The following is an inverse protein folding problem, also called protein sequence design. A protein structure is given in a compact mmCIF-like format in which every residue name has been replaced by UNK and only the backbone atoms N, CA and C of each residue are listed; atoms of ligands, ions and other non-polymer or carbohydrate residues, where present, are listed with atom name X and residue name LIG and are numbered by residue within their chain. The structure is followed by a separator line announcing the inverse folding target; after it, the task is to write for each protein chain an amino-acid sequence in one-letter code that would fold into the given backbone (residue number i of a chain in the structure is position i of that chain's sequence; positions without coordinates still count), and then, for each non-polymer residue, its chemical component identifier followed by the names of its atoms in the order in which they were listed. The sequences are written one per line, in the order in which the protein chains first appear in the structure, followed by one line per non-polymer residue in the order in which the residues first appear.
data_IF_162021933878
#
_entry.id   IF_162021933878
#
_cell.length_a   1.000
_cell.length_b   1.000
_cell.length_c   1.000
_cell.angle_alpha   90.00
_cell.angle_beta   90.00
_cell.angle_gamma   90.00
#
_symmetry.space_group_name_H-M   'P 1'
#
loop_
_entity.id
_entity.type
_entity.pdbx_description
1 polymer ?
#
# COMPACT_ATOMS: atom_id res chain seq x y z
N UNK A 1 52.98 -44.74 5.97
CA UNK A 1 52.96 -43.48 4.27
C UNK A 1 51.30 -43.41 4.55
N UNK A 2 50.31 -44.46 4.47
CA UNK A 2 48.92 -44.33 4.00
C UNK A 2 47.92 -43.42 5.43
N UNK A 3 48.49 -43.51 6.80
CA UNK A 3 47.56 -42.98 7.68
C UNK A 3 48.06 -41.80 8.10
N UNK A 4 49.21 -40.97 7.73
CA UNK A 4 49.60 -39.74 7.37
C UNK A 4 49.05 -39.24 6.14
N UNK A 5 48.92 -39.50 4.79
CA UNK A 5 47.97 -39.51 4.07
C UNK A 5 46.44 -39.02 4.05
N UNK A 6 45.96 -40.02 4.95
CA UNK A 6 44.92 -39.92 5.74
C UNK A 6 44.10 -38.88 6.52
N UNK A 7 45.34 -38.73 7.43
CA UNK A 7 45.21 -37.31 8.60
C UNK A 7 45.15 -36.21 7.47
N UNK A 8 45.90 -36.02 6.51
CA UNK A 8 45.71 -34.90 5.60
C UNK A 8 44.93 -34.89 4.60
N UNK A 9 44.34 -35.46 4.56
CA UNK A 9 43.23 -35.70 3.87
C UNK A 9 41.79 -34.77 4.61
N UNK A 10 41.94 -35.37 5.78
CA UNK A 10 40.67 -35.30 7.05
C UNK A 10 40.84 -33.64 7.10
N UNK A 11 42.28 -33.48 7.76
CA UNK A 11 42.22 -32.10 8.14
C UNK A 11 42.42 -31.47 6.76
N UNK A 12 42.46 -31.50 5.54
CA UNK A 12 41.53 -30.45 4.18
C UNK A 12 40.16 -30.49 3.93
N UNK A 13 39.42 -31.41 4.31
CA UNK A 13 38.26 -31.36 4.24
C UNK A 13 37.94 -30.59 5.81
N UNK A 14 37.99 -30.97 7.05
CA UNK A 14 37.82 -30.70 8.00
C UNK A 14 37.96 -28.87 7.71
N UNK A 15 39.40 -28.32 7.06
CA UNK A 15 39.44 -26.56 6.43
C UNK A 15 38.74 -26.08 5.52
N UNK A 16 38.73 -27.14 4.50
CA UNK A 16 37.14 -26.83 3.68
C UNK A 16 35.61 -26.29 4.11
N UNK A 17 35.38 -26.90 4.70
CA UNK A 17 34.42 -27.17 5.49
C UNK A 17 34.08 -25.88 6.32
N UNK A 18 35.05 -25.10 7.06
CA UNK A 18 35.35 -23.99 7.50
C UNK A 18 35.47 -22.89 7.28
N UNK A 19 35.68 -22.85 6.24
CA UNK A 19 35.99 -21.98 4.96
C UNK A 19 35.16 -21.76 4.24
N UNK A 20 34.10 -22.70 4.09
CA UNK A 20 33.02 -22.63 3.23
C UNK A 20 31.79 -21.75 4.55
N UNK A 21 31.85 -22.21 5.72
CA UNK A 21 30.66 -21.98 6.54
C UNK A 21 31.09 -20.35 7.11
N UNK A 22 32.47 -20.27 6.71
CA UNK A 22 33.16 -18.77 7.59
C UNK A 22 32.38 -17.90 6.23
N UNK A 23 32.56 -18.26 4.97
CA UNK A 23 31.88 -17.57 3.71
C UNK A 23 30.50 -16.73 3.52
N UNK A 24 29.56 -18.08 4.06
CA UNK A 24 28.49 -17.74 4.27
C UNK A 24 28.26 -17.36 5.15
N UNK A 25 28.67 -17.52 6.19
CA UNK A 25 28.30 -16.71 7.14
C UNK A 25 28.48 -15.00 6.78
N UNK A 26 30.04 -14.54 6.58
CA UNK A 26 29.91 -13.31 6.37
C UNK A 26 28.75 -13.04 4.67
N UNK A 27 28.59 -13.47 4.10
CA UNK A 27 27.69 -13.17 2.74
C UNK A 27 26.36 -12.86 3.67
N UNK A 28 25.66 -13.87 4.62
CA UNK A 28 24.67 -13.20 5.39
C UNK A 28 24.78 -12.22 5.97
N UNK A 29 25.56 -12.15 6.69
CA UNK A 29 26.18 -10.57 7.60
C UNK A 29 25.82 -9.44 6.57
N UNK A 30 26.64 -9.03 5.58
CA UNK A 30 26.26 -8.29 4.50
C UNK A 30 25.06 -8.22 4.01
N UNK A 31 24.14 -9.24 3.70
CA UNK A 31 23.18 -9.32 3.36
C UNK A 31 22.19 -8.15 3.72
N UNK A 32 22.17 -9.23 5.43
CA UNK A 32 21.51 -8.16 6.05
C UNK A 32 21.70 -7.33 6.80
N UNK A 33 23.08 -6.91 6.84
CA UNK A 33 22.86 -5.49 7.67
C UNK A 33 23.02 -4.55 6.51
N UNK A 34 23.26 -4.65 4.82
CA UNK A 34 22.57 -3.60 3.85
C UNK A 34 20.91 -3.38 3.88
N UNK A 35 20.77 -4.86 4.12
CA UNK A 35 18.63 -4.46 4.08
C UNK A 35 18.53 -3.54 5.39
N UNK A 36 19.17 -4.09 6.60
CA UNK A 36 18.24 -3.18 7.39
C UNK A 36 18.71 -1.70 7.51
N UNK A 37 20.10 -1.07 6.99
CA UNK A 37 20.31 0.46 7.12
C UNK A 37 19.37 0.32 6.14
N UNK A 38 18.80 -0.13 4.80
CA UNK A 38 17.68 0.97 3.73
C UNK A 38 15.97 0.51 4.23
N UNK A 39 16.13 -0.49 5.13
CA UNK A 39 14.43 -0.64 5.40
C UNK A 39 14.43 0.11 6.98
N UNK A 40 15.58 0.63 7.52
CA UNK A 40 15.39 1.59 8.65
C UNK A 40 15.34 3.44 7.81
N UNK A 41 16.02 3.28 6.28
CA UNK A 41 15.99 4.45 6.11
C UNK A 41 14.67 4.46 5.59
N UNK A 42 14.42 3.55 4.67
CA UNK A 42 12.38 3.45 4.32
C UNK A 42 12.09 4.08 5.74
N UNK A 43 11.64 3.48 6.43
CA UNK A 43 10.99 3.69 7.15
C UNK A 43 10.88 5.10 7.75
N UNK A 44 12.12 5.81 7.87
CA UNK A 44 12.78 7.15 8.04
C UNK A 44 11.62 8.04 7.02
N UNK A 45 11.75 7.54 5.49
CA UNK A 45 10.68 8.49 4.50
C UNK A 45 9.49 7.89 4.40
N UNK A 46 8.83 7.25 5.19
CA UNK A 46 7.99 6.29 5.14
C UNK A 46 6.90 7.65 6.16
N UNK A 47 7.82 7.97 7.44
CA UNK A 47 7.65 8.38 8.26
C UNK A 47 7.35 9.91 8.45
N UNK A 48 7.93 10.75 7.39
CA UNK A 48 7.53 11.98 6.67
C UNK A 48 6.50 11.94 5.42
N UNK A 49 6.22 10.63 4.83
CA UNK A 49 5.33 10.74 4.21
C UNK A 49 3.54 10.45 4.34
N UNK A 50 4.34 10.07 5.43
CA UNK A 50 2.42 9.39 6.85
C UNK A 50 1.55 10.70 6.18
N UNK A 51 1.58 11.71 6.40
CA UNK A 51 0.89 12.99 6.62
C UNK A 51 0.13 13.36 5.12
N UNK A 52 0.61 12.78 4.10
CA UNK A 52 0.13 13.08 2.70
C UNK A 52 -0.98 12.07 2.17
N UNK A 53 -1.41 10.80 3.26
CA UNK A 53 -2.63 9.99 2.99
C UNK A 53 -3.63 10.48 3.93
N UNK A 54 -3.63 11.22 4.65
CA UNK A 54 -4.64 12.16 5.39
C UNK A 54 -5.62 12.78 4.43
N UNK A 55 -4.59 13.03 3.59
CA UNK A 55 -5.38 13.99 2.31
C UNK A 55 -6.41 13.27 0.95
N UNK A 56 -7.75 13.57 0.86
CA UNK A 56 -8.34 13.20 0.54
C UNK A 56 -8.25 13.90 -1.11
N UNK A 57 -8.13 13.79 -2.35
CA UNK A 57 -8.00 14.06 -3.43
C UNK A 57 -10.18 14.25 -3.61
N UNK A 58 -9.96 15.66 -4.61
CA UNK A 58 -11.68 15.78 -4.86
C UNK A 58 -11.81 15.51 -6.47
N UNK A 59 -10.59 14.81 -7.15
CA UNK A 59 -10.69 14.21 -8.07
C UNK A 59 -10.35 12.62 -8.32
N UNK A 60 -11.57 11.47 -9.15
CA UNK A 60 -11.71 10.60 -8.78
C UNK A 60 -10.37 9.70 -9.38
N UNK A 61 -10.22 10.13 -10.56
CA UNK A 61 -9.03 9.39 -10.95
C UNK A 61 -7.38 8.90 -10.15
N UNK A 62 -7.13 10.66 -9.70
CA UNK A 62 -6.31 11.09 -8.53
C UNK A 62 -6.59 10.44 -7.68
N UNK A 63 -7.79 10.08 -6.78
CA UNK A 63 -7.86 9.42 -5.79
C UNK A 63 -7.69 7.81 -5.76
N UNK A 64 -7.90 7.55 -7.07
CA UNK A 64 -7.82 6.06 -7.67
C UNK A 64 -6.26 5.88 -7.71
N UNK A 65 -5.38 6.47 -8.40
CA UNK A 65 -4.18 6.33 -8.36
C UNK A 65 -3.11 6.42 -7.17
N UNK A 66 -3.52 7.82 -6.16
CA UNK A 66 -3.40 7.49 -4.59
C UNK A 66 -3.31 6.35 -3.69
N UNK A 67 -4.64 5.65 -3.96
CA UNK A 67 -5.05 4.97 -3.05
C UNK A 67 -4.09 3.12 -3.78
N UNK A 68 -4.22 2.86 -4.72
CA UNK A 68 -3.24 2.09 -5.88
C UNK A 68 -1.61 2.18 -5.25
N UNK A 69 -1.47 3.65 -5.07
CA UNK A 69 0.36 3.56 -4.98
C UNK A 69 0.71 3.13 -3.65
N UNK A 70 -0.57 3.88 -2.63
CA UNK A 70 -0.91 3.36 -1.13
C UNK A 70 -0.28 1.94 -1.19
N UNK A 71 -0.95 1.21 -1.58
CA UNK A 71 -1.13 -0.69 -1.74
C UNK A 71 -0.20 -0.73 -2.53
N UNK A 72 0.42 -0.34 -3.07
CA UNK A 72 1.89 -1.06 -3.84
C UNK A 72 2.71 -0.91 -2.92
N UNK A 73 2.67 0.57 -2.31
CA UNK A 73 4.10 0.70 -1.53
C UNK A 73 3.77 0.11 0.22
N UNK A 74 2.82 -0.05 0.47
CA UNK A 74 2.56 -0.90 1.92
C UNK A 74 2.72 -2.54 1.50
N UNK A 75 2.43 -2.48 0.31
CA UNK A 75 2.70 -4.68 0.53
C UNK A 75 3.98 -4.71 0.32
N UNK A 76 4.96 -4.23 -0.76
CA UNK A 76 6.39 -3.90 -0.65
C UNK A 76 6.65 -3.43 0.33
N UNK A 77 6.48 -2.78 1.24
CA UNK A 77 7.10 -2.56 2.70
C UNK A 77 6.72 -3.60 3.46
N UNK A 78 5.54 -4.07 3.75
CA UNK A 78 5.62 -5.73 4.14
C UNK A 78 6.18 -6.61 3.50
N UNK A 79 6.61 -7.08 2.46
CA UNK A 79 7.30 -7.90 1.84
C UNK A 79 9.30 -7.76 2.10
N UNK A 80 9.45 -6.08 2.37
CA UNK A 80 10.80 -6.17 2.32
C UNK A 80 11.16 -6.25 4.14
N UNK A 81 9.68 -5.56 5.07
CA UNK A 81 10.12 -6.02 6.68
C UNK A 81 10.31 -8.04 6.41
N UNK A 82 9.50 -8.64 6.00
CA UNK A 82 9.66 -10.33 6.02
C UNK A 82 10.98 -10.88 5.37
N UNK A 83 11.43 -9.92 4.46
CA UNK A 83 12.63 -10.64 4.00
C UNK A 83 13.78 -10.37 4.72
N UNK A 84 13.75 -8.83 5.35
CA UNK A 84 14.69 -8.36 6.20
C UNK A 84 14.75 -9.39 7.74
N UNK A 85 13.64 -9.48 7.89
CA UNK A 85 13.56 -10.56 9.53
C UNK A 85 14.05 -12.14 8.99
N UNK A 86 13.95 -12.46 8.04
CA UNK A 86 14.22 -13.23 7.45
C UNK A 86 15.65 -13.83 7.28
N UNK A 87 16.42 -12.92 6.84
CA UNK A 87 17.67 -13.17 6.59
C UNK A 87 18.47 -12.49 8.31
N UNK A 88 18.00 -11.91 9.57
CA UNK A 88 18.54 -11.19 10.13
C UNK A 88 18.61 -13.27 10.75
N UNK A 89 17.78 -13.70 11.11
CA UNK A 89 16.89 -14.94 11.58
C UNK A 89 18.14 -15.98 10.90
N UNK A 90 18.42 -15.98 9.82
CA UNK A 90 19.44 -17.23 8.94
C UNK A 90 20.29 -16.95 9.70
N UNK A 91 20.71 -15.02 9.68
CA UNK A 91 22.60 -14.74 10.09
C UNK A 91 22.60 -15.51 11.99
N UNK A 92 21.38 -15.32 12.68
CA UNK A 92 22.15 -16.04 14.01
C UNK A 92 22.26 -17.23 13.97
N UNK A 93 21.09 -18.16 13.07
CA UNK A 93 21.32 -19.79 12.93
C UNK A 93 22.76 -20.25 12.39
N UNK A 94 23.67 -19.09 11.76
CA UNK A 94 24.62 -19.46 11.00
C UNK A 94 25.97 -18.93 12.05
N UNK A 95 25.24 -18.23 13.18
CA UNK A 95 26.85 -17.95 14.44
C UNK A 95 26.44 -18.86 14.99
N UNK A 96 25.57 -19.19 15.66
CA UNK A 96 25.17 -20.85 16.30
C UNK A 96 25.45 -21.97 15.91
N UNK A 97 25.51 -22.29 14.47
CA UNK A 97 26.09 -23.34 14.36
C UNK A 97 27.77 -23.05 13.88
N UNK A 98 28.08 -21.68 13.45
CA UNK A 98 29.55 -21.45 13.67
C UNK A 98 30.30 -21.92 15.27
N UNK A 99 29.23 -21.43 16.09
CA UNK A 99 29.83 -21.42 17.72
C UNK A 99 30.30 -23.08 17.96
N UNK A 100 29.21 -24.01 17.46
CA UNK A 100 29.29 -25.33 17.65
C UNK A 100 30.57 -26.00 16.80
N UNK A 101 30.75 -25.61 15.48
CA UNK A 101 31.59 -26.39 14.80
C UNK A 101 33.10 -25.74 15.19
N UNK A 102 32.94 -24.60 15.39
CA UNK A 102 34.33 -23.84 15.81
C UNK A 102 34.91 -23.76 16.98
N UNK A 103 33.99 -23.73 17.81
CA UNK A 103 34.15 -23.66 19.51
C UNK A 103 34.51 -22.13 20.00
N UNK A 104 33.82 -21.50 19.50
CA UNK A 104 33.63 -19.55 19.22
C UNK A 104 32.70 -19.48 19.98
N UNK A 105 32.89 -18.31 20.77
CA UNK A 105 31.64 -17.64 21.34
C UNK A 105 31.22 -16.63 20.77
N UNK A 106 30.02 -16.38 20.13
CA UNK A 106 29.22 -15.76 19.10
C UNK A 106 27.97 -15.09 19.98
N UNK A 107 27.91 -14.94 21.75
CA UNK A 107 26.83 -15.07 22.54
C UNK A 107 26.64 -13.51 22.25
N UNK A 108 27.56 -12.24 22.21
CA UNK A 108 27.16 -11.17 22.02
C UNK A 108 27.08 -10.27 20.69
N UNK A 109 27.10 -11.01 19.84
CA UNK A 109 27.03 -10.63 18.14
C UNK A 109 25.88 -11.48 17.93
N UNK A 110 25.16 -12.46 18.36
CA UNK A 110 23.43 -12.85 18.47
C UNK A 110 22.70 -11.67 18.93
N UNK A 111 23.10 -11.25 20.10
CA UNK A 111 22.43 -10.21 20.85
C UNK A 111 22.53 -9.27 20.20
N UNK A 112 23.73 -8.33 19.25
CA UNK A 112 23.47 -7.34 18.44
C UNK A 112 22.64 -7.73 17.78
N UNK A 113 22.56 -8.42 16.68
CA UNK A 113 21.64 -9.28 15.61
C UNK A 113 20.22 -9.08 16.01
N UNK A 114 19.68 -9.55 17.33
CA UNK A 114 18.57 -9.64 18.16
C UNK A 114 18.00 -8.28 17.92
N UNK A 115 19.25 -7.49 18.63
CA UNK A 115 18.53 -6.09 18.90
C UNK A 115 18.34 -5.25 17.34
N UNK A 116 19.13 -5.33 16.28
CA UNK A 116 18.74 -5.07 14.93
C UNK A 116 17.60 -5.52 14.40
N UNK A 117 17.05 -6.87 14.51
CA UNK A 117 15.64 -7.45 14.36
C UNK A 117 14.61 -6.77 15.15
N UNK A 118 14.16 -6.53 16.48
CA UNK A 118 13.83 -5.70 17.51
C UNK A 118 13.53 -4.29 16.97
N UNK A 119 14.94 -3.60 16.34
CA UNK A 119 14.23 -2.00 16.19
C UNK A 119 13.57 -2.15 14.39
N UNK A 120 14.18 -3.47 14.24
CA UNK A 120 12.74 -3.37 12.25
C UNK A 120 11.36 -3.75 13.00
N UNK A 121 11.15 -4.48 14.13
CA UNK A 121 9.89 -4.61 14.40
C UNK A 121 9.09 -3.64 15.19
N UNK A 122 9.74 -3.07 15.74
CA UNK A 122 9.45 -1.85 16.37
C UNK A 122 8.74 -0.40 15.60
N UNK A 123 10.03 -0.37 14.25
CA UNK A 123 9.14 0.29 13.38
C UNK A 123 8.69 0.02 12.52
N UNK A 124 8.32 -1.33 11.90
CA UNK A 124 7.14 -1.51 11.33
C UNK A 124 5.70 -1.63 11.89
N UNK A 125 5.86 -2.00 13.09
CA UNK A 125 4.51 -1.99 14.25
C UNK A 125 3.96 -0.70 14.09
N UNK A 126 5.11 0.29 14.11
CA UNK A 126 4.43 1.73 14.57
C UNK A 126 4.11 2.30 12.77
N UNK A 127 4.56 1.66 11.69
CA UNK A 127 4.28 1.81 10.34
C UNK A 127 2.44 1.59 10.49
N UNK A 128 2.70 -0.10 10.35
CA UNK A 128 1.67 -0.98 10.20
C UNK A 128 0.19 -0.31 11.01
N UNK A 129 0.08 0.10 11.73
CA UNK A 129 -0.28 0.48 12.56
C UNK A 129 -1.53 1.69 12.29
N UNK A 130 -0.73 2.45 11.63
CA UNK A 130 -1.13 3.50 10.24
C UNK A 130 -2.64 3.50 9.09
N UNK A 131 -2.08 2.44 8.96
CA UNK A 131 -2.32 1.39 7.41
C UNK A 131 -3.63 1.42 7.83
N UNK A 132 -4.71 0.72 8.71
CA UNK A 132 -6.02 0.94 8.39
C UNK A 132 -6.50 1.90 8.40
N UNK A 133 -6.35 3.47 8.88
CA UNK A 133 -6.70 4.38 8.88
C UNK A 133 -6.51 4.65 7.69
N UNK A 134 -5.10 4.44 6.94
CA UNK A 134 -4.63 6.07 5.35
C UNK A 134 -5.65 4.71 4.77
N UNK A 135 -5.83 3.75 4.38
CA UNK A 135 -6.83 2.98 3.79
C UNK A 135 -8.13 3.48 3.69
N UNK A 136 -8.32 3.30 4.93
CA UNK A 136 -10.33 3.82 4.93
C UNK A 136 -10.58 5.38 4.89
N UNK A 137 -9.48 6.19 4.76
CA UNK A 137 -8.92 7.65 4.28
C UNK A 137 -9.01 7.75 2.58
N UNK A 138 -8.45 7.16 2.10
CA UNK A 138 -7.81 6.93 0.78
C UNK A 138 -9.43 6.20 0.26
N UNK A 139 -9.62 5.27 0.61
CA UNK A 139 -11.18 4.42 -0.11
C UNK A 139 -12.92 5.83 -0.02
N UNK A 140 -12.70 5.98 1.23
CA UNK A 140 -13.60 7.38 1.70
C UNK A 140 -13.22 8.69 0.49
N UNK A 141 -12.79 8.84 0.58
CA UNK A 141 -12.03 9.91 -0.40
C UNK A 141 -12.19 9.58 -1.97
N UNK A 142 -12.16 8.52 -2.75
CA UNK A 142 -12.71 8.38 -3.78
C UNK A 142 -14.11 8.20 -4.09
N UNK A 143 -14.78 7.49 -2.73
CA UNK A 143 -16.28 7.42 -2.81
C UNK A 143 -16.40 9.53 -2.87
N UNK A 144 -15.83 9.66 -1.92
CA UNK A 144 -16.56 11.99 -2.23
C UNK A 144 -16.30 12.53 -3.65
N UNK A 145 -15.03 12.13 -3.94
CA UNK A 145 -14.75 12.35 -5.12
C UNK A 145 -15.75 12.31 -6.53
N UNK A 146 -16.45 10.66 -6.61
CA UNK A 146 -17.08 10.09 -7.33
C UNK A 146 -18.40 10.54 -6.94
N UNK A 147 -18.99 11.04 -5.58
CA UNK A 147 -20.04 12.31 -5.49
C UNK A 147 -19.98 13.33 -6.17
N UNK A 148 -18.63 14.19 -5.70
CA UNK A 148 -19.13 15.53 -6.04
C UNK A 148 -18.92 15.56 -7.81
N UNK A 149 -18.12 14.49 -8.60
CA UNK A 149 -18.49 14.63 -9.52
C UNK A 149 -20.16 13.87 -10.03
N UNK A 150 -20.78 13.52 -9.78
CA UNK A 150 -21.59 12.65 -9.52
C UNK A 150 -23.13 14.22 -9.67
N UNK A 151 -22.77 14.98 -8.67
CA UNK A 151 -23.57 15.91 -8.20
C UNK A 151 -23.35 17.37 -9.03
N UNK A 152 -21.83 17.24 -9.49
CA UNK A 152 -21.62 18.31 -10.51
C UNK A 152 -22.51 18.19 -12.00
N UNK A 153 -22.41 17.00 -11.93
CA UNK A 153 -22.90 16.14 -13.84
C UNK A 153 -24.77 16.56 -13.45
N UNK A 154 -24.92 16.11 -12.11
CA UNK A 154 -26.55 15.88 -11.93
C UNK A 154 -27.16 18.14 -12.23
N UNK A 155 -26.18 18.40 -11.89
CA UNK A 155 -26.62 20.27 -11.61
C UNK A 155 -26.17 20.58 -12.89
N UNK A 156 -25.40 20.04 -14.18
CA UNK A 156 -25.21 20.44 -15.43
C UNK A 156 -26.61 19.52 -16.36
N UNK A 157 -27.04 18.93 -16.09
CA UNK A 157 -28.02 18.08 -16.74
C UNK A 157 -29.67 18.97 -16.22
N UNK A 158 -29.23 19.41 -15.06
CA UNK A 158 -30.72 20.43 -14.38
C UNK A 158 -30.32 21.54 -15.49
N UNK A 159 -29.79 21.97 -15.54
CA UNK A 159 -29.25 23.60 -16.19
C UNK A 159 -29.74 23.51 -17.60
N UNK A 160 -29.04 22.05 -18.24
CA UNK A 160 -29.67 21.85 -20.01
C UNK A 160 -30.76 22.34 -19.87
N UNK A 161 -31.96 20.67 -18.84
CA UNK A 161 -33.00 20.82 -19.04
C UNK A 161 -33.69 22.24 -19.10
N UNK A 162 -33.91 22.92 -17.85
CA UNK A 162 -34.08 23.85 -17.56
C UNK A 162 -33.79 25.02 -19.04
N UNK A 163 -32.64 25.04 -19.83
CA UNK A 163 -32.47 25.83 -20.91
C UNK A 163 -33.60 25.29 -22.15
N UNK A 164 -33.90 23.84 -22.45
CA UNK A 164 -34.38 23.26 -23.32
C UNK A 164 -36.11 23.30 -23.19
N UNK A 165 -36.76 23.61 -21.36
CA UNK A 165 -37.82 24.03 -21.45
C UNK A 165 -38.11 25.75 -21.84
N UNK A 166 -37.42 26.54 -21.83
CA UNK A 166 -37.05 27.86 -21.83
C UNK A 166 -37.40 27.96 -22.85
N UNK A 167 -36.55 27.19 -24.07
CA UNK A 167 -36.58 27.42 -25.57
C UNK A 167 -37.76 26.68 -26.38
N UNK A 168 -38.34 25.68 -25.50
CA UNK A 168 -39.31 24.84 -25.98
C UNK A 168 -40.91 26.34 -25.82
N UNK A 169 -40.92 26.85 -24.55
CA UNK A 169 -42.24 27.71 -23.99
C UNK A 169 -42.25 28.64 -24.76
N UNK A 170 -40.93 29.58 -25.21
CA UNK A 170 -40.38 30.38 -26.34
C UNK A 170 -40.58 30.22 -28.02
N UNK A 171 -40.57 28.92 -27.98
CA UNK A 171 -41.14 28.71 -29.88
C UNK A 171 -42.73 29.06 -30.33
N UNK A 172 -42.44 29.74 -31.55
CA UNK A 172 -43.68 30.28 -32.06
C UNK A 172 -44.74 29.56 -32.36
N UNK A 173 -44.27 27.99 -31.63
CA UNK A 173 -45.71 26.79 -32.19
C UNK A 173 -45.81 26.09 -31.07
N UNK A 174 -45.37 26.77 -29.91
CA UNK A 174 -45.54 26.13 -28.21
C UNK A 174 -47.40 25.47 -28.62
N UNK A 175 -48.10 26.18 -28.81
CA UNK A 175 -49.72 26.25 -29.00
C UNK A 175 -49.95 24.89 -29.91
N UNK A 176 -49.78 24.78 -31.08
CA UNK A 176 -49.83 23.67 -31.88
C UNK A 176 -48.98 22.61 -31.70
N UNK A 177 -48.03 22.64 -30.39
CA UNK A 177 -46.89 21.34 -29.81
C UNK A 177 -47.48 20.99 -28.84
N UNK A 178 -48.13 21.56 -27.81
CA UNK A 178 -48.58 21.27 -26.64
C UNK A 178 -49.04 20.06 -26.18
N UNK A 179 -49.61 19.17 -26.97
CA UNK A 179 -50.03 17.81 -26.83
C UNK A 179 -48.83 16.89 -26.92
N UNK A 180 -48.01 17.42 -27.75
CA UNK A 180 -46.49 16.69 -28.52
C UNK A 180 -45.55 16.66 -26.85
N UNK A 181 -45.87 18.06 -26.35
CA UNK A 181 -44.96 18.65 -25.41
C UNK A 181 -44.74 17.93 -23.86
N UNK A 182 -46.26 17.57 -23.63
CA UNK A 182 -46.11 16.84 -22.45
C UNK A 182 -45.78 15.90 -21.95
N UNK A 183 -45.76 14.82 -22.35
CA UNK A 183 -44.84 13.94 -22.77
C UNK A 183 -44.09 13.85 -22.41
N UNK A 184 -42.86 14.73 -22.85
CA UNK A 184 -41.23 15.12 -22.80
C UNK A 184 -41.37 15.86 -21.31
N UNK A 185 -42.60 16.48 -20.69
CA UNK A 185 -42.41 17.03 -19.48
C UNK A 185 -42.57 16.73 -18.50
N UNK A 186 -43.33 15.07 -18.74
CA UNK A 186 -43.51 14.10 -17.73
C UNK A 186 -42.37 13.45 -17.79
N UNK A 187 -41.87 12.99 -18.98
CA UNK A 187 -40.78 12.06 -18.96
C UNK A 187 -39.01 12.74 -18.04
N UNK A 188 -39.32 14.10 -18.73
CA UNK A 188 -38.11 14.87 -17.55
C UNK A 188 -38.13 15.07 -16.32
N UNK A 189 -39.36 15.65 -15.80
CA UNK A 189 -40.18 15.33 -14.62
C UNK A 189 -39.46 14.11 -13.92
N UNK A 190 -39.81 13.04 -14.55
CA UNK A 190 -39.27 11.78 -13.68
C UNK A 190 -37.66 11.50 -13.70
N UNK A 191 -36.66 11.99 -14.69
CA UNK A 191 -35.33 12.00 -15.02
C UNK A 191 -34.80 12.24 -13.74
N UNK A 192 -35.45 13.91 -13.19
CA UNK A 192 -34.96 14.67 -12.68
C UNK A 192 -35.13 14.14 -11.44
N UNK A 193 -36.61 13.46 -10.73
CA UNK A 193 -37.01 13.00 -9.57
C UNK A 193 -35.90 11.94 -9.26
N UNK A 194 -35.93 11.25 -9.91
CA UNK A 194 -34.64 9.39 -10.29
C UNK A 194 -33.45 10.31 -9.86
N UNK A 195 -32.76 10.80 -11.07
CA UNK A 195 -31.52 11.70 -10.52
C UNK A 195 -31.10 12.38 -8.89
N UNK A 196 -32.14 13.33 -8.56
CA UNK A 196 -32.09 13.89 -7.24
C UNK A 196 -32.17 12.77 -6.10
N UNK A 197 -32.83 11.91 -6.53
CA UNK A 197 -32.94 10.92 -5.30
C UNK A 197 -31.80 10.06 -4.94
N UNK A 198 -31.40 9.45 -6.38
CA UNK A 198 -29.97 8.99 -6.45
C UNK A 198 -29.21 9.36 -6.08
N UNK A 199 -28.93 10.96 -6.16
CA UNK A 199 -27.73 11.60 -5.59
C UNK A 199 -27.82 11.32 -4.02
N UNK A 200 -29.75 11.65 -3.88
CA UNK A 200 -29.55 11.15 -2.04
C UNK A 200 -29.54 10.50 -1.14
N UNK A 201 -29.56 8.82 -2.10
CA UNK A 201 -29.02 7.65 -1.14
C UNK A 201 -28.01 7.31 -1.40
N UNK A 202 -26.96 7.93 -2.41
CA UNK A 202 -25.50 7.95 -2.69
C UNK A 202 -24.81 8.67 -1.36
N UNK A 203 -25.56 9.77 -0.86
CA UNK A 203 -25.18 10.37 0.15
C UNK A 203 -24.90 9.98 1.48
N UNK A 204 -26.20 9.17 1.29
CA UNK A 204 -26.71 8.38 2.95
C UNK A 204 -25.77 7.25 2.59
N UNK A 205 -25.07 6.56 1.69
CA UNK A 205 -24.02 5.41 1.54
C UNK A 205 -22.91 5.77 1.87
N UNK A 206 -22.78 7.03 1.75
CA UNK A 206 -21.41 7.72 1.94
C UNK A 206 -20.97 8.49 4.00
N UNK A 207 -22.52 8.21 4.29
CA UNK A 207 -22.70 8.54 5.53
C UNK A 207 -22.93 6.83 6.86
N UNK A 208 -22.49 5.74 6.60
CA UNK A 208 -22.82 4.46 6.68
C UNK A 208 -21.08 3.88 6.95
#
# INVERSE_FOLDING_TARGET
MSVVVEELRRRIEAFSVRVEARRDLLNKSVLFHTHYSEIMEWYGRMEVKSSQYDFVSTNVQEGERRKEEWMIESDATAQAYATTIGEGNQLIKALEQQAKMMNIDNHEIVAVIERLINDIEQRHAKLADRWPHQRRSLQLGVKFAAFVKDCKQIIQQLKNWREDMVALVKSNNFAERAEHILPYQDDNTTQVKNAVTGIKNNAAELLQ
#
